data_IF_447660729042
#
_entry.id   IF_447660729042
#
_cell.length_a   1.000
_cell.length_b   1.000
_cell.length_c   1.000
_cell.angle_alpha   90.00
_cell.angle_beta   90.00
_cell.angle_gamma   90.00
#
_symmetry.space_group_name_H-M   'P 1'
#
loop_
_entity.id
_entity.type
_entity.pdbx_description
1 polymer ?
#
# COMPACT_ATOMS: atom_id res chain seq x y z
N UNK A 1 0.45 0.53 3.71
CA UNK A 1 -0.22 -0.15 2.40
C UNK A 1 -1.59 -0.45 2.50
N UNK A 2 -2.32 -0.87 3.06
CA UNK A 2 -3.78 -1.41 3.11
C UNK A 2 -4.51 -0.04 2.41
N UNK A 3 -4.14 1.14 3.57
CA UNK A 3 -4.90 2.43 3.58
C UNK A 3 -5.03 2.92 2.28
N UNK A 4 -3.72 2.82 1.33
CA UNK A 4 -3.51 3.49 0.32
C UNK A 4 -4.11 2.33 -0.93
N UNK A 5 -4.25 1.11 -0.47
CA UNK A 5 -4.95 0.44 -1.55
C UNK A 5 -6.52 0.65 -1.63
N UNK A 6 -6.92 0.84 -0.48
CA UNK A 6 -8.24 1.19 -0.73
C UNK A 6 -8.58 2.75 -0.84
N UNK A 7 -7.93 3.74 -0.72
CA UNK A 7 -8.10 5.39 -0.98
C UNK A 7 -7.90 5.26 -2.57
N UNK A 8 -6.81 4.95 -3.10
CA UNK A 8 -6.01 4.55 -4.46
C UNK A 8 -7.42 4.10 -5.54
N UNK A 9 -8.18 3.55 -5.16
CA UNK A 9 -9.18 2.56 -5.77
C UNK A 9 -10.41 3.24 -5.61
N UNK A 10 -11.03 4.34 -4.81
CA UNK A 10 -12.07 4.65 -3.96
C UNK A 10 -12.90 3.51 -3.43
N UNK A 11 -11.98 2.37 -3.10
CA UNK A 11 -12.64 1.10 -2.34
C UNK A 11 -13.45 1.20 -1.00
N UNK A 12 -14.79 1.01 -0.71
CA UNK A 12 -15.02 0.79 0.67
C UNK A 12 -14.35 0.15 1.40
N UNK A 13 -14.76 0.93 2.74
CA UNK A 13 -13.69 0.43 4.04
C UNK A 13 -14.32 -0.70 4.35
N UNK A 14 -15.19 -1.45 4.03
CA UNK A 14 -15.48 -3.14 4.64
C UNK A 14 -14.65 -3.82 3.90
N UNK A 15 -13.75 -3.46 2.66
CA UNK A 15 -12.60 -4.38 1.81
C UNK A 15 -11.34 -4.40 3.08
N UNK A 16 -11.09 -3.68 4.07
CA UNK A 16 -10.00 -3.47 4.65
C UNK A 16 -9.32 -4.74 5.00
N UNK A 17 -10.15 -6.01 5.33
CA UNK A 17 -9.74 -7.37 5.75
C UNK A 17 -8.90 -7.56 4.55
N UNK A 18 -9.30 -7.62 3.39
CA UNK A 18 -8.74 -7.89 2.13
C UNK A 18 -7.51 -6.92 1.98
N UNK A 19 -7.56 -5.64 1.94
CA UNK A 19 -6.42 -5.12 1.60
C UNK A 19 -5.60 -5.16 2.48
N UNK A 20 -5.63 -5.62 3.73
CA UNK A 20 -4.70 -6.08 5.09
C UNK A 20 -3.49 -7.48 4.36
N UNK A 21 -4.60 -7.95 4.02
CA UNK A 21 -4.27 -9.37 3.78
C UNK A 21 -3.04 -9.69 2.55
N UNK A 22 -3.68 -8.83 1.43
CA UNK A 22 -2.78 -8.43 0.20
C UNK A 22 -1.79 -7.40 0.45
N UNK A 23 -1.78 -6.58 1.30
CA UNK A 23 -0.45 -5.88 1.78
C UNK A 23 0.32 -6.70 2.84
N UNK A 24 -0.50 -7.69 3.33
CA UNK A 24 0.73 -8.50 4.05
C UNK A 24 1.73 -9.88 3.00
N UNK A 25 0.81 -10.33 2.02
CA UNK A 25 1.16 -11.03 1.60
C UNK A 25 2.48 -10.31 0.27
N UNK A 26 2.34 -9.32 0.13
CA UNK A 26 2.82 -8.78 -0.79
C UNK A 26 4.16 -8.62 0.12
N UNK A 27 4.11 -8.04 0.96
CA UNK A 27 5.12 -7.57 1.89
C UNK A 27 6.33 -8.33 2.38
N UNK A 28 5.49 -9.53 2.25
CA UNK A 28 6.35 -10.72 2.72
C UNK A 28 7.63 -11.23 1.53
N UNK A 29 6.58 -11.12 0.45
CA UNK A 29 7.63 -11.88 -1.20
C UNK A 29 8.21 -10.00 -1.66
N UNK A 30 7.86 -8.90 -1.42
CA UNK A 30 8.46 -8.02 -2.49
C UNK A 30 9.62 -7.53 -1.82
N UNK A 31 9.08 -7.11 -0.40
CA UNK A 31 10.49 -6.56 0.71
C UNK A 31 11.60 -7.16 1.15
N UNK A 32 12.89 -6.49 0.63
CA UNK A 32 13.99 -7.66 1.00
C UNK A 32 14.52 -6.87 2.43
N UNK A 33 14.99 -7.98 3.48
CA UNK A 33 15.51 -7.73 4.48
C UNK A 33 16.92 -7.37 3.55
N UNK A 34 17.73 -5.88 4.21
CA UNK A 34 18.69 -4.94 3.90
C UNK A 34 19.94 -6.13 4.36
N UNK A 35 20.23 -6.86 5.62
CA UNK A 35 20.96 -7.51 6.05
C UNK A 35 21.23 -8.69 5.37
N UNK A 36 20.26 -9.65 5.27
CA UNK A 36 20.06 -10.92 4.43
C UNK A 36 20.00 -11.07 3.06
N UNK A 37 20.00 -9.40 2.09
CA UNK A 37 19.81 -9.88 0.72
C UNK A 37 18.32 -10.27 0.03
N UNK A 38 17.69 -10.76 1.21
CA UNK A 38 16.58 -12.20 0.86
C UNK A 38 15.10 -11.26 1.66
N UNK A 39 13.89 -12.05 1.05
CA UNK A 39 12.30 -11.54 0.97
C UNK A 39 12.68 -12.87 1.99
N UNK A 40 11.22 -12.69 3.31
CA UNK A 40 10.95 -13.21 4.70
C UNK A 40 10.03 -14.88 3.71
N UNK A 41 9.42 -14.61 2.34
CA UNK A 41 9.59 -15.66 1.56
C UNK A 41 10.18 -16.67 1.36
N UNK A 42 11.34 -15.76 0.77
CA UNK A 42 12.57 -16.81 0.33
C UNK A 42 13.23 -17.50 1.47
N UNK A 43 13.22 -16.79 2.89
CA UNK A 43 13.98 -17.19 3.92
C UNK A 43 12.91 -18.24 4.51
N UNK A 44 12.03 -18.79 4.36
CA UNK A 44 10.91 -19.32 5.23
C UNK A 44 10.71 -21.13 3.94
N UNK A 45 10.66 -20.18 2.81
CA UNK A 45 10.09 -21.49 2.07
C UNK A 45 11.39 -21.69 0.81
N UNK A 46 12.86 -21.24 1.63
CA UNK A 46 14.28 -21.37 0.44
C UNK A 46 13.60 -21.44 -1.05
N UNK A 47 12.93 -20.56 -1.33
CA UNK A 47 12.90 -20.55 -2.70
C UNK A 47 12.19 -18.90 -3.34
N UNK A 48 12.54 -18.45 -4.33
CA UNK A 48 12.37 -17.08 -4.75
C UNK A 48 10.92 -16.85 -4.95
N UNK A 49 10.36 -16.26 -4.94
CA UNK A 49 8.73 -15.54 -5.23
C UNK A 49 8.59 -15.27 -6.46
N UNK A 50 7.86 -16.11 -7.37
CA UNK A 50 7.28 -15.72 -8.48
C UNK A 50 6.51 -14.18 -8.39
N UNK A 51 7.33 -13.29 -8.95
CA UNK A 51 6.79 -11.59 -8.99
C UNK A 51 5.81 -11.36 -10.39
N UNK A 52 5.81 -12.21 -11.20
CA UNK A 52 4.93 -12.30 -12.64
C UNK A 52 3.15 -12.18 -12.60
N UNK A 53 2.90 -12.70 -11.02
CA UNK A 53 1.55 -12.99 -11.15
C UNK A 53 0.72 -12.04 -10.32
N UNK A 54 1.64 -11.02 -9.81
CA UNK A 54 1.18 -9.75 -8.60
C UNK A 54 0.37 -8.73 -9.29
N UNK A 55 -1.22 -8.23 -9.23
CA UNK A 55 -1.86 -7.37 -9.99
C UNK A 55 -2.54 -5.93 -8.96
N UNK A 56 -2.62 -4.82 -9.18
CA UNK A 56 -2.73 -4.07 -8.35
C UNK A 56 -4.06 -3.93 -7.88
N UNK A 57 -4.05 -4.14 -6.67
CA UNK A 57 -5.24 -4.36 -5.40
C UNK A 57 -5.86 -3.32 -6.08
N UNK A 58 -7.18 -3.89 -6.35
CA UNK A 58 -8.71 -3.07 -6.76
C UNK A 58 -8.87 -2.70 -8.44
N UNK A 59 -7.84 -3.62 -8.60
CA UNK A 59 -8.03 -3.45 -10.44
C UNK A 59 -9.70 -3.94 -11.00
N UNK A 60 -9.81 -3.74 -12.48
CA UNK A 60 -11.02 -4.40 -12.55
C UNK A 60 -10.48 -5.80 -13.18
N UNK A 61 -11.24 -6.93 -13.46
CA UNK A 61 -11.17 -8.18 -13.32
C UNK A 61 -12.27 -8.89 -14.17
N UNK A 62 -11.85 -10.36 -14.94
CA UNK A 62 -13.17 -10.59 -15.41
C UNK A 62 -12.98 -12.18 -14.60
N UNK A 63 -14.27 -12.70 -14.15
CA UNK A 63 -13.93 -13.48 -13.66
C UNK A 63 -14.64 -14.80 -13.96
N UNK A 64 -14.55 -16.27 -14.70
CA UNK A 64 -14.76 -17.39 -15.18
C UNK A 64 -15.98 -17.93 -14.42
N UNK A 65 -17.52 -17.90 -15.09
CA UNK A 65 -18.12 -18.30 -14.18
C UNK A 65 -18.45 -19.85 -14.80
N UNK A 66 -17.75 -20.67 -13.33
CA UNK A 66 -17.37 -21.93 -13.35
C UNK A 66 -18.75 -23.08 -13.14
N UNK A 67 -19.61 -22.98 -14.06
CA UNK A 67 -20.76 -23.33 -14.30
C UNK A 67 -21.47 -23.85 -12.35
N UNK A 68 -21.58 -22.41 -12.10
CA UNK A 68 -22.32 -21.89 -10.71
C UNK A 68 -23.40 -21.91 -11.01
N UNK A 69 -23.93 -21.02 -12.46
CA UNK A 69 -24.97 -21.04 -12.84
C UNK A 69 -25.40 -21.62 -14.20
N UNK A 70 -26.50 -22.13 -14.38
CA UNK A 70 -26.65 -22.76 -15.54
C UNK A 70 -26.99 -21.72 -16.64
N UNK A 71 -26.01 -21.23 -17.42
CA UNK A 71 -25.91 -20.19 -18.69
C UNK A 71 -26.09 -21.04 -19.60
N UNK A 72 -27.04 -20.27 -20.40
CA UNK A 72 -27.77 -20.74 -22.14
C UNK A 72 -26.24 -20.59 -23.02
N UNK A 73 -26.38 -21.15 -23.99
CA UNK A 73 -25.86 -21.20 -24.89
C UNK A 73 -25.01 -19.92 -25.35
N UNK A 74 -25.89 -18.65 -25.52
CA UNK A 74 -25.55 -17.07 -25.67
C UNK A 74 -25.30 -16.07 -24.27
N UNK A 75 -25.02 -16.86 -22.74
CA UNK A 75 -25.13 -16.26 -21.93
C UNK A 75 -23.47 -16.21 -21.52
N UNK A 76 -23.63 -14.96 -21.31
CA UNK A 76 -21.89 -14.20 -21.17
C UNK A 76 -21.38 -15.19 -19.94
N UNK A 77 -20.21 -15.79 -20.22
CA UNK A 77 -19.72 -16.76 -19.67
C UNK A 77 -18.75 -16.27 -18.23
N UNK A 78 -18.40 -15.13 -17.97
CA UNK A 78 -17.70 -14.19 -17.51
C UNK A 78 -18.31 -13.02 -16.70
N UNK A 79 -18.04 -12.67 -15.59
CA UNK A 79 -18.49 -11.52 -14.30
C UNK A 79 -17.81 -10.52 -14.18
N UNK A 80 -17.87 -9.08 -14.28
CA UNK A 80 -17.10 -7.94 -13.92
C UNK A 80 -16.49 -8.23 -12.48
N UNK A 81 -15.38 -8.12 -12.12
CA UNK A 81 -15.31 -8.42 -10.53
C UNK A 81 -14.38 -7.53 -10.29
N UNK A 82 -13.91 -7.29 -9.10
CA UNK A 82 -12.53 -5.80 -8.53
C UNK A 82 -11.98 -7.32 -7.46
N UNK A 83 -10.66 -7.06 -8.04
CA UNK A 83 -9.30 -8.01 -8.16
C UNK A 83 -8.94 -7.47 -6.17
N UNK A 84 -9.15 -8.56 -5.04
CA UNK A 84 -9.44 -8.07 -3.78
C UNK A 84 -7.81 -8.78 -3.09
N UNK A 85 -7.32 -9.75 -3.74
CA UNK A 85 -6.12 -10.42 -3.32
C UNK A 85 -5.97 -11.75 -3.56
N UNK A 86 -4.82 -12.23 -2.66
CA UNK A 86 -4.43 -13.83 -3.05
C UNK A 86 -5.03 -14.63 -2.09
N UNK A 87 -5.77 -15.54 -2.48
CA UNK A 87 -6.02 -16.90 -1.73
C UNK A 87 -5.00 -17.74 -0.63
N UNK A 88 -4.97 -17.96 0.40
CA UNK A 88 -4.08 -18.38 1.27
C UNK A 88 -3.64 -19.63 1.40
N UNK A 89 -4.80 -20.54 0.78
CA UNK A 89 -4.46 -22.21 0.43
C UNK A 89 -4.67 -22.74 -0.95
N UNK A 90 -4.56 -21.62 -2.14
CA UNK A 90 -4.61 -22.27 -3.43
C UNK A 90 -3.71 -21.08 -3.96
N UNK A 91 -3.68 -21.70 -5.13
CA UNK A 91 -3.31 -20.43 -6.15
C UNK A 91 -4.50 -20.05 -7.33
N UNK A 92 -5.31 -19.36 -6.20
CA UNK A 92 -6.19 -18.55 -6.86
C UNK A 92 -6.16 -17.18 -6.45
N UNK A 93 -7.21 -16.27 -6.78
CA UNK A 93 -7.49 -14.84 -6.39
C UNK A 93 -8.55 -14.64 -6.08
N UNK A 94 -8.72 -13.69 -4.68
CA UNK A 94 -9.85 -13.09 -4.25
C UNK A 94 -10.65 -11.84 -4.85
N UNK A 95 -11.67 -12.04 -5.45
CA UNK A 95 -11.95 -11.03 -6.16
C UNK A 95 -13.51 -10.93 -5.82
N UNK A 96 -13.71 -9.51 -5.94
CA UNK A 96 -15.15 -9.15 -5.44
C UNK A 96 -16.02 -9.27 -6.67
N UNK A 97 -17.03 -10.57 -7.13
CA UNK A 97 -18.30 -10.37 -8.04
C UNK A 97 -19.00 -9.32 -7.97
N UNK A 98 -19.23 -7.98 -9.00
CA UNK A 98 -19.95 -7.32 -8.87
C UNK A 98 -21.61 -7.89 -9.27
N UNK A 99 -21.97 -8.71 -10.08
CA UNK A 99 -23.24 -9.62 -9.88
C UNK A 99 -23.44 -10.44 -8.65
N UNK A 100 -22.83 -11.23 -8.18
CA UNK A 100 -23.60 -11.55 -7.02
C UNK A 100 -23.22 -11.29 -6.02
N UNK A 101 -22.01 -9.77 -5.52
CA UNK A 101 -21.95 -9.14 -4.40
C UNK A 101 -21.14 -9.61 -3.21
N UNK A 102 -20.57 -11.11 -3.71
CA UNK A 102 -19.87 -12.11 -2.86
C UNK A 102 -18.22 -11.66 -3.03
N UNK A 103 -17.47 -11.95 -2.66
CA UNK A 103 -16.15 -12.12 -2.52
C UNK A 103 -16.40 -13.79 -2.96
N UNK A 104 -15.06 -13.89 -3.74
CA UNK A 104 -14.90 -15.68 -3.69
C UNK A 104 -13.75 -15.54 -4.77
N UNK A 105 -13.12 -16.90 -4.50
CA UNK A 105 -11.65 -17.87 -4.94
C UNK A 105 -12.10 -17.89 -6.09
N UNK A 106 -11.30 -17.42 -6.91
CA UNK A 106 -10.88 -18.06 -8.38
C UNK A 106 -9.36 -18.01 -8.95
N UNK A 107 -9.34 -19.42 -10.13
CA UNK A 107 -8.03 -19.39 -10.65
C UNK A 107 -7.99 -18.76 -12.14
N UNK A 108 -9.50 -19.00 -12.70
CA UNK A 108 -9.47 -18.57 -13.95
C UNK A 108 -10.55 -16.63 -13.63
N UNK A 109 -9.31 -15.87 -13.74
CA UNK A 109 -9.45 -14.38 -13.74
C UNK A 109 -8.24 -14.04 -14.49
N UNK A 110 -9.13 -12.85 -15.49
CA UNK A 110 -8.31 -12.02 -16.67
C UNK A 110 -8.54 -10.46 -16.07
N UNK A 111 -7.55 -9.95 -16.10
CA UNK A 111 -7.32 -8.81 -15.63
C UNK A 111 -7.63 -7.54 -16.70
N UNK A 112 -8.01 -6.38 -16.42
CA UNK A 112 -7.36 -5.21 -17.12
C UNK A 112 -6.64 -4.41 -16.28
N UNK A 113 -5.43 -3.88 -16.77
CA UNK A 113 -4.50 -3.38 -15.56
C UNK A 113 -4.37 -2.51 -16.43
N UNK A 114 -5.08 -1.99 -17.92
CA UNK A 114 -4.87 -0.38 -18.15
C UNK A 114 -5.49 0.59 -17.62
N UNK A 115 -6.41 0.03 -17.07
CA UNK A 115 -7.47 0.96 -16.09
C UNK A 115 -6.93 2.20 -15.07
N UNK A 116 -6.06 1.78 -14.42
CA UNK A 116 -5.35 2.15 -13.42
C UNK A 116 -4.26 3.54 -13.80
N UNK A 117 -4.30 3.86 -15.06
CA UNK A 117 -3.09 4.88 -15.57
C UNK A 117 -4.07 6.05 -15.90
N UNK A 118 -5.61 6.10 -16.35
CA UNK A 118 -6.56 7.26 -16.38
C UNK A 118 -6.79 7.32 -15.12
N UNK A 119 -5.90 8.71 -14.50
CA UNK A 119 -6.34 9.56 -13.68
C UNK A 119 -7.45 9.84 -13.19
N UNK A 120 -8.76 9.90 -12.83
CA UNK A 120 -9.97 10.61 -12.72
C UNK A 120 -9.06 11.64 -11.66
N UNK A 121 -9.43 12.98 -11.75
CA UNK A 121 -9.41 13.94 -11.27
C UNK A 121 -10.26 14.10 -10.20
N UNK A 122 -9.67 14.16 -9.27
CA UNK A 122 -10.25 14.79 -7.97
C UNK A 122 -10.47 15.76 -7.71
N UNK A 123 -11.52 16.67 -7.94
CA UNK A 123 -11.83 18.55 -7.38
C UNK A 123 -12.09 18.17 -6.27
N UNK A 124 -10.87 18.47 -5.43
CA UNK A 124 -11.01 19.28 -4.00
C UNK A 124 -12.10 20.02 -3.83
N UNK A 125 -13.12 20.23 -3.22
CA UNK A 125 -14.32 21.30 -3.08
C UNK A 125 -13.66 21.42 -1.59
N UNK A 126 -13.13 22.95 -1.78
CA UNK A 126 -12.60 24.18 -0.68
C UNK A 126 -14.10 24.30 -0.30
N UNK A 127 -14.02 24.28 1.51
CA UNK A 127 -14.51 25.27 2.44
C UNK A 127 -13.14 25.93 3.32
N UNK A 128 -13.13 27.10 2.95
CA UNK A 128 -12.44 28.11 3.68
C UNK A 128 -13.32 28.22 5.14
N UNK A 129 -12.77 28.45 6.22
CA UNK A 129 -13.50 29.47 7.12
C UNK A 129 -12.59 30.35 7.73
N UNK A 130 -12.17 31.60 7.32
CA UNK A 130 -10.95 32.56 7.57
C UNK A 130 -12.16 33.10 9.03
N UNK A 131 -11.31 33.66 10.36
CA UNK A 131 -10.86 35.25 10.23
C UNK A 131 -9.89 35.54 11.36
N UNK A 132 -9.03 36.52 11.26
CA UNK A 132 -7.69 36.89 11.93
C UNK A 132 -8.34 37.47 13.29
N UNK A 133 -7.19 37.91 13.97
CA UNK A 133 -6.51 39.25 15.07
C UNK A 133 -5.11 38.83 15.41
N UNK A 134 -4.30 39.03 15.58
CA UNK A 134 -3.94 40.73 15.11
C UNK A 134 -2.32 41.18 15.71
N UNK A 135 -1.64 41.32 14.89
CA UNK A 135 -1.55 43.06 14.16
C UNK A 135 -0.13 43.31 15.17
N UNK A 136 1.32 43.35 15.40
CA UNK A 136 2.19 43.56 15.74
C UNK A 136 3.34 44.10 14.99
N UNK A 137 3.27 45.09 14.53
CA UNK A 137 4.80 45.52 13.24
C UNK A 137 6.37 45.59 14.61
N UNK A 138 7.51 44.57 13.46
CA UNK A 138 8.42 45.66 12.20
C UNK A 138 9.60 46.05 13.30
N UNK A 139 10.60 45.53 12.90
CA UNK A 139 12.06 45.69 12.46
C UNK A 139 13.52 46.27 13.54
N UNK A 140 13.94 45.58 13.23
CA UNK A 140 15.69 46.50 13.05
C UNK A 140 16.56 45.30 12.37
N UNK A 141 17.12 45.84 11.27
CA UNK A 141 18.31 45.41 10.37
C UNK A 141 19.85 46.11 10.63
N UNK A 142 20.55 45.53 10.91
CA UNK A 142 22.03 45.90 10.83
C UNK A 142 23.28 45.04 11.20
N UNK A 143 24.23 45.46 10.47
CA UNK A 143 25.28 44.85 9.19
C UNK A 143 26.39 44.18 10.39
N UNK A 144 26.89 42.75 9.06
CA UNK A 144 28.36 42.20 10.01
C UNK A 144 29.37 42.92 9.69
N UNK A 145 30.54 42.36 10.49
CA UNK A 145 31.78 42.06 9.68
C UNK A 145 32.30 41.01 9.89
N UNK A 146 32.80 39.77 8.84
CA UNK A 146 33.60 38.76 8.79
C UNK A 146 34.95 38.96 9.21
N UNK A 147 35.58 37.94 9.96
CA UNK A 147 37.11 37.53 9.90
C UNK A 147 37.40 36.24 9.82
N UNK A 148 37.52 35.66 8.95
CA UNK A 148 38.57 34.12 8.75
C UNK A 148 38.95 33.43 9.83
N UNK A 149 39.06 31.87 9.40
CA UNK A 149 39.68 30.76 9.77
C UNK A 149 40.44 30.89 11.27
N UNK A 150 40.32 29.60 11.53
CA UNK A 150 41.50 28.69 11.72
C UNK A 150 40.55 27.37 12.54
N UNK A 151 41.06 26.37 11.99
CA UNK A 151 40.51 24.68 11.86
C UNK A 151 41.10 24.29 13.50
N UNK A 152 40.29 23.66 13.86
CA UNK A 152 40.91 22.36 14.87
C UNK A 152 39.51 21.63 15.56
N UNK A 153 39.33 20.44 15.31
CA UNK A 153 38.34 19.58 16.03
C UNK A 153 39.07 19.23 17.21
N UNK A 154 38.59 18.73 18.12
CA UNK A 154 38.70 17.89 19.15
C UNK A 154 38.08 16.76 19.46
N UNK A 155 38.56 15.65 19.85
CA UNK A 155 38.53 14.05 19.93
C UNK A 155 37.16 13.16 20.72
N UNK A 156 36.67 12.25 20.16
CA UNK A 156 35.72 11.13 20.99
C UNK A 156 36.88 10.46 22.17
N UNK A 157 35.98 10.93 23.16
CA UNK A 157 35.37 9.92 24.06
C UNK A 157 35.41 9.76 25.61
N UNK A 158 34.61 8.36 26.48
CA UNK A 158 33.51 8.91 27.84
C UNK A 158 32.81 9.71 28.47
N UNK A 159 31.53 8.94 28.40
CA UNK A 159 31.54 8.16 29.32
C UNK A 159 30.23 7.19 29.22
N UNK A 160 30.55 6.17 29.20
CA UNK A 160 30.18 5.10 30.51
C UNK A 160 29.00 5.22 31.08
N UNK A 161 27.93 3.97 30.58
CA UNK A 161 27.19 2.99 31.51
C UNK A 161 25.83 3.47 32.00
N UNK A 162 24.70 3.90 31.33
CA UNK A 162 23.85 3.73 31.91
C UNK A 162 23.25 2.69 33.31
N UNK A 163 22.86 3.01 34.64
CA UNK A 163 22.50 2.02 35.35
C UNK A 163 21.18 1.50 34.82
N UNK A 164 21.14 0.41 35.44
CA UNK A 164 19.61 -0.87 35.33
C UNK A 164 18.88 -0.25 36.69
N UNK A 165 17.54 -0.21 35.88
CA UNK A 165 16.74 0.25 37.09
C UNK A 165 16.01 -1.21 37.64
N UNK A 166 15.84 -1.46 39.11
CA UNK A 166 15.36 -2.38 39.50
C UNK A 166 13.89 -1.72 39.75
N UNK A 167 13.13 -3.52 39.78
CA UNK A 167 12.05 -3.49 40.16
C UNK A 167 11.48 -2.64 41.60
N UNK A 168 10.22 -2.46 41.96
CA UNK A 168 9.32 -2.30 42.78
C UNK A 168 7.40 -3.24 42.42
#
# INVERSE_FOLDING_TARGET
MARTMLCKNNLPKYFWAEATNTACYIINRVMIRPILKKTPYEILKSKKPNISYFHPFGCKCFVLNNGKENLGKFDAKSDEAIFLGYSLNSKAYRVFNKRTLVVEESIHVVFDDNLLLRKESCDDDDVGIIDAIDGGKTSKVDEIPTKDEDSQDPPLEVIRTLPRIRER
#
